data_IF_339877192970
#
_entry.id   IF_339877192970
#
_cell.length_a   1.000
_cell.length_b   1.000
_cell.length_c   1.000
_cell.angle_alpha   90.00
_cell.angle_beta   90.00
_cell.angle_gamma   90.00
#
_symmetry.space_group_name_H-M   'P 1'
#
loop_
_entity.id
_entity.type
_entity.pdbx_description
1 polymer ?
#
# COMPACT_ATOMS: atom_id res chain seq x y z
N UNK A 1 9.46 29.49 -25.51
CA UNK A 1 8.79 28.58 -26.52
C UNK A 1 8.90 27.91 -27.64
N UNK A 2 8.99 26.56 -28.11
CA UNK A 2 10.06 25.87 -29.61
C UNK A 2 9.02 26.46 -30.76
N UNK A 3 9.77 26.79 -31.43
CA UNK A 3 9.37 27.80 -32.98
C UNK A 3 9.51 26.57 -34.23
N UNK A 4 9.76 25.00 -33.71
CA UNK A 4 10.34 24.57 -34.82
C UNK A 4 8.76 24.19 -35.49
N UNK A 5 8.74 24.09 -37.16
CA UNK A 5 7.47 24.43 -37.31
C UNK A 5 6.47 23.32 -38.21
N UNK A 6 7.01 22.05 -37.79
CA UNK A 6 6.90 20.54 -38.57
C UNK A 6 7.21 19.82 -36.68
N UNK A 7 6.59 18.57 -36.93
CA UNK A 7 7.34 17.40 -36.08
C UNK A 7 8.53 16.97 -36.98
N UNK A 8 9.56 17.10 -35.62
CA UNK A 8 10.67 16.11 -35.63
C UNK A 8 10.86 14.46 -36.57
N UNK A 9 11.08 13.85 -37.60
CA UNK A 9 11.30 13.04 -38.25
C UNK A 9 11.21 11.91 -37.17
N UNK A 10 10.52 10.54 -37.55
CA UNK A 10 9.99 9.69 -36.54
C UNK A 10 11.76 9.11 -35.82
N UNK A 11 12.42 9.10 -36.78
CA UNK A 11 13.94 8.55 -36.04
C UNK A 11 14.29 9.67 -34.75
N UNK A 12 13.42 10.42 -34.52
CA UNK A 12 14.32 11.33 -33.19
C UNK A 12 13.07 11.27 -32.12
N UNK A 13 12.55 10.29 -32.18
CA UNK A 13 11.48 10.05 -31.37
C UNK A 13 12.04 8.31 -30.63
N UNK A 14 12.95 8.78 -29.43
CA UNK A 14 13.49 7.33 -28.34
C UNK A 14 13.64 7.67 -27.27
N UNK A 15 12.38 6.90 -26.39
CA UNK A 15 12.29 7.07 -25.03
C UNK A 15 13.67 6.41 -24.04
N UNK A 16 14.52 6.98 -23.31
CA UNK A 16 15.73 6.63 -22.77
C UNK A 16 14.74 5.50 -21.52
N UNK A 17 13.58 5.78 -21.09
CA UNK A 17 13.51 5.08 -20.10
C UNK A 17 12.85 3.44 -20.61
N UNK A 18 12.60 3.19 -21.56
CA UNK A 18 12.44 1.73 -22.03
C UNK A 18 13.43 1.34 -22.97
N UNK A 19 13.98 2.43 -23.57
CA UNK A 19 15.20 1.69 -24.52
C UNK A 19 14.43 1.57 -25.91
N UNK A 20 13.28 2.07 -26.50
CA UNK A 20 12.93 1.81 -27.41
C UNK A 20 12.39 3.18 -28.20
N UNK A 21 11.96 3.29 -29.53
CA UNK A 21 11.48 3.87 -30.50
C UNK A 21 10.04 4.16 -30.19
N UNK A 22 9.54 5.11 -30.44
CA UNK A 22 7.89 5.32 -30.61
C UNK A 22 7.60 4.53 -31.83
N UNK A 23 6.38 3.96 -31.34
CA UNK A 23 5.49 3.18 -32.60
C UNK A 23 4.89 4.35 -33.60
N UNK A 24 4.97 3.47 -34.94
CA UNK A 24 4.29 4.76 -36.65
C UNK A 24 3.38 4.72 -36.00
N UNK A 25 2.02 3.80 -35.31
CA UNK A 25 0.71 4.47 -34.95
C UNK A 25 1.20 5.61 -33.86
N UNK A 26 1.91 5.97 -32.58
CA UNK A 26 2.04 7.05 -32.29
C UNK A 26 2.08 8.58 -32.68
N UNK A 27 3.12 7.73 -33.40
CA UNK A 27 3.99 8.75 -34.53
C UNK A 27 2.88 9.29 -35.63
N UNK A 28 2.05 8.69 -36.57
CA UNK A 28 1.01 8.96 -36.82
C UNK A 28 -0.21 9.52 -36.45
N UNK A 29 -0.53 9.65 -34.65
CA UNK A 29 -1.18 10.33 -34.04
C UNK A 29 -1.04 11.48 -33.85
N UNK A 30 0.00 11.91 -33.73
CA UNK A 30 0.65 12.97 -33.46
C UNK A 30 0.69 14.13 -34.89
N UNK A 31 0.89 13.14 -36.19
CA UNK A 31 0.90 14.10 -37.14
C UNK A 31 -0.27 14.42 -37.34
N UNK A 32 -1.52 13.28 -36.97
CA UNK A 32 -2.76 13.81 -37.57
C UNK A 32 -3.34 14.97 -36.37
N UNK A 33 -3.06 14.85 -35.42
CA UNK A 33 -3.35 16.26 -34.25
C UNK A 33 -2.65 17.50 -34.48
N UNK A 34 -1.59 17.66 -35.04
CA UNK A 34 -0.48 18.57 -35.82
C UNK A 34 -1.09 19.29 -36.83
N UNK A 35 -1.66 18.29 -37.70
CA UNK A 35 -1.97 18.53 -39.08
C UNK A 35 -3.79 19.16 -38.47
N UNK A 36 -4.40 18.58 -38.08
CA UNK A 36 -6.38 18.54 -37.83
C UNK A 36 -6.28 20.38 -36.57
N UNK A 37 -5.45 20.55 -35.97
CA UNK A 37 -5.51 21.76 -34.97
C UNK A 37 -4.72 23.07 -35.99
N UNK A 38 -4.50 22.33 -37.14
CA UNK A 38 -3.42 23.68 -38.33
C UNK A 38 -2.36 23.99 -37.24
N UNK A 39 -1.53 23.33 -36.34
CA UNK A 39 -1.07 24.36 -35.74
C UNK A 39 0.73 25.25 -36.46
N UNK A 40 1.11 25.91 -36.46
CA UNK A 40 2.20 26.38 -37.50
C UNK A 40 3.86 26.04 -36.57
N UNK A 41 4.18 26.08 -35.41
CA UNK A 41 4.68 25.43 -34.48
C UNK A 41 4.75 24.37 -33.45
N UNK A 42 5.77 23.51 -32.83
CA UNK A 42 5.98 22.66 -31.97
C UNK A 42 5.34 23.29 -30.44
N UNK A 43 5.50 24.78 -29.91
CA UNK A 43 4.94 25.73 -29.31
C UNK A 43 3.21 24.91 -29.11
N UNK A 44 2.55 25.50 -30.13
CA UNK A 44 1.31 25.48 -29.97
C UNK A 44 0.47 24.13 -30.06
N UNK A 45 1.82 23.19 -30.33
CA UNK A 45 0.82 21.42 -30.15
C UNK A 45 1.43 21.42 -28.49
N UNK A 46 2.73 22.15 -27.86
CA UNK A 46 2.65 21.71 -26.94
C UNK A 46 1.90 22.14 -25.85
N UNK A 47 1.18 23.91 -26.04
CA UNK A 47 0.01 24.49 -25.39
C UNK A 47 -0.90 23.27 -25.38
N UNK A 48 -1.62 22.81 -26.82
CA UNK A 48 -2.84 22.19 -26.43
C UNK A 48 -2.93 21.07 -25.68
N UNK A 49 -1.43 20.03 -25.14
CA UNK A 49 -1.27 18.82 -24.76
C UNK A 49 -1.48 19.25 -23.15
N UNK A 50 -0.55 20.53 -22.82
CA UNK A 50 -0.77 21.29 -21.43
C UNK A 50 -2.50 21.74 -21.09
N UNK A 51 -2.50 22.28 -22.28
CA UNK A 51 -4.15 22.70 -22.02
C UNK A 51 -4.78 21.33 -21.43
N UNK A 52 -4.89 20.35 -22.37
CA UNK A 52 -5.39 19.14 -22.02
C UNK A 52 -5.53 18.59 -20.63
N UNK A 53 -3.99 18.75 -20.66
CA UNK A 53 -3.70 17.86 -18.99
C UNK A 53 -4.03 18.36 -17.90
N UNK A 54 -4.10 19.90 -17.43
CA UNK A 54 -5.12 20.52 -16.86
C UNK A 54 -6.42 20.45 -16.69
N UNK A 55 -7.12 20.43 -18.14
CA UNK A 55 -8.47 20.53 -18.28
C UNK A 55 -8.81 18.97 -17.40
N UNK A 56 -8.51 17.48 -18.15
CA UNK A 56 -8.56 16.08 -17.80
C UNK A 56 -8.46 16.34 -15.78
N UNK A 57 -7.33 16.92 -15.23
CA UNK A 57 -6.55 16.81 -13.67
C UNK A 57 -7.56 18.11 -13.40
N UNK A 58 -8.61 19.15 -13.70
CA UNK A 58 -9.64 19.94 -13.18
C UNK A 58 -10.96 19.31 -13.40
N UNK A 59 -11.44 18.42 -14.10
CA UNK A 59 -12.29 17.90 -13.66
C UNK A 59 -12.72 16.95 -13.52
N UNK A 60 -11.61 15.58 -13.11
CA UNK A 60 -11.39 14.62 -12.22
C UNK A 60 -11.12 15.21 -10.64
N UNK A 61 -10.25 16.22 -10.51
CA UNK A 61 -10.34 17.03 -9.01
C UNK A 61 -11.65 17.64 -8.19
N UNK A 62 -12.21 18.18 -9.40
CA UNK A 62 -13.69 18.87 -9.14
C UNK A 62 -14.84 17.90 -8.92
N UNK A 63 -14.62 16.54 -9.70
CA UNK A 63 -15.46 15.80 -9.30
C UNK A 63 -15.06 15.16 -7.77
N UNK A 64 -13.69 14.95 -7.52
CA UNK A 64 -13.52 14.05 -6.18
C UNK A 64 -13.81 14.87 -5.46
N UNK A 65 -13.68 16.71 -5.30
CA UNK A 65 -13.79 17.14 -4.29
C UNK A 65 -15.67 16.97 -4.10
N UNK A 66 -16.14 16.84 -5.44
CA UNK A 66 -17.61 17.36 -5.31
C UNK A 66 -17.83 15.81 -4.28
N UNK A 67 -17.76 14.52 -4.53
CA UNK A 67 -17.86 13.72 -3.58
C UNK A 67 -17.20 13.72 -2.39
N UNK A 68 -15.94 14.09 -2.25
CA UNK A 68 -15.51 14.08 -1.00
C UNK A 68 -16.95 15.15 0.33
N UNK A 69 -17.13 16.28 -0.46
CA UNK A 69 -18.16 16.93 0.29
C UNK A 69 -19.49 16.58 0.97
N UNK A 70 -20.16 15.73 -0.63
CA UNK A 70 -21.14 14.88 -0.05
C UNK A 70 -21.52 13.81 0.38
N UNK A 71 -20.08 12.77 0.58
CA UNK A 71 -19.68 12.12 1.33
C UNK A 71 -19.59 11.88 2.98
N UNK A 72 -18.08 12.67 2.73
CA UNK A 72 -16.93 12.81 3.94
C UNK A 72 -17.95 14.55 4.85
N UNK A 73 -18.59 15.37 4.04
CA UNK A 73 -18.38 16.46 4.71
C UNK A 73 -17.40 17.35 4.84
N UNK A 74 -16.37 16.64 4.08
CA UNK A 74 -14.85 17.40 4.61
C UNK A 74 -14.74 17.80 3.02
N UNK A 75 -13.92 19.02 2.44
CA UNK A 75 -12.93 19.40 1.02
C UNK A 75 -11.90 19.51 1.72
N UNK A 76 -11.20 18.58 0.02
CA UNK A 76 -10.42 17.82 0.30
C UNK A 76 -9.18 18.86 -0.59
N UNK A 77 -9.75 20.46 -0.39
CA UNK A 77 -8.75 21.61 -0.78
C UNK A 77 -8.12 21.85 0.37
N UNK A 78 -8.75 21.89 1.68
CA UNK A 78 -7.61 21.66 2.84
C UNK A 78 -6.80 20.76 3.33
N UNK A 79 -6.45 19.94 2.70
CA UNK A 79 -5.70 18.53 3.46
C UNK A 79 -4.48 18.66 2.27
N UNK A 80 -3.23 18.56 2.57
CA UNK A 80 -2.16 18.18 1.53
C UNK A 80 -2.02 17.29 1.01
N UNK A 81 -2.65 15.82 1.84
CA UNK A 81 -2.25 14.72 0.67
C UNK A 81 -3.99 13.48 1.62
N UNK A 82 -4.51 12.83 0.71
CA UNK A 82 -5.15 12.22 0.71
C UNK A 82 -5.38 11.28 2.08
N UNK A 83 -4.28 10.53 2.48
CA UNK A 83 -4.47 9.76 3.76
C UNK A 83 -4.74 10.71 5.15
N UNK A 84 -4.46 12.17 4.75
CA UNK A 84 -5.27 13.04 5.76
C UNK A 84 -6.45 13.57 5.84
N UNK A 85 -7.18 13.70 4.89
CA UNK A 85 -8.21 13.62 4.40
C UNK A 85 -9.44 12.49 4.90
N UNK A 86 -8.60 11.51 4.53
CA UNK A 86 -8.78 10.05 5.13
C UNK A 86 -8.88 9.96 6.39
N UNK A 87 -7.95 10.15 7.33
CA UNK A 87 -7.86 10.37 8.73
C UNK A 87 -9.20 10.96 9.33
N UNK A 88 -9.10 12.55 9.07
CA UNK A 88 -9.98 13.36 9.82
C UNK A 88 -11.45 13.05 8.94
N UNK A 89 -11.78 12.40 7.78
CA UNK A 89 -13.06 11.25 7.94
C UNK A 89 -13.00 10.50 8.56
N UNK A 90 -12.63 9.80 9.06
CA UNK A 90 -12.60 8.79 10.09
C UNK A 90 -13.33 9.35 11.13
N UNK A 91 -12.22 9.90 11.61
CA UNK A 91 -12.38 10.74 13.07
C UNK A 91 -13.71 11.09 13.24
N UNK A 92 -14.24 11.91 11.98
CA UNK A 92 -15.22 12.77 11.79
C UNK A 92 -16.77 11.65 11.92
N UNK A 93 -16.66 10.02 11.39
CA UNK A 93 -17.37 9.60 11.09
C UNK A 93 -17.06 8.76 12.73
N UNK A 94 -16.30 8.00 12.86
CA UNK A 94 -16.27 7.03 13.94
C UNK A 94 -16.59 8.10 15.68
N UNK A 95 -16.30 9.50 15.79
CA UNK A 95 -16.09 10.38 16.98
C UNK A 95 -14.96 9.88 17.76
N UNK A 96 -14.51 8.84 17.67
CA UNK A 96 -13.67 8.07 18.36
C UNK A 96 -12.67 8.92 18.61
N UNK A 97 -11.61 8.80 20.15
CA UNK A 97 -10.94 9.73 20.34
C UNK A 97 -9.71 8.76 20.96
N UNK A 98 -8.84 8.94 19.73
CA UNK A 98 -7.46 8.84 20.65
C UNK A 98 -6.72 9.11 20.76
N UNK A 99 -5.87 8.86 21.97
CA UNK A 99 -4.74 9.62 22.63
C UNK A 99 -3.72 9.30 22.24
N UNK A 100 -2.89 10.52 22.22
CA UNK A 100 -1.26 11.09 21.81
C UNK A 100 -0.33 10.33 22.89
N UNK A 101 0.42 9.94 22.59
CA UNK A 101 1.53 9.24 23.22
C UNK A 101 2.17 10.67 24.09
N UNK A 102 2.85 10.64 25.38
CA UNK A 102 3.26 11.62 25.92
C UNK A 102 4.35 11.45 26.24
N UNK A 103 4.67 10.17 26.87
CA UNK A 103 6.02 9.53 26.95
C UNK A 103 6.93 9.23 25.68
N UNK A 104 8.00 9.69 25.87
CA UNK A 104 8.68 9.50 24.60
C UNK A 104 9.13 7.77 24.71
N UNK A 105 9.24 7.34 25.57
CA UNK A 105 9.65 5.63 25.95
C UNK A 105 8.60 4.68 24.86
N UNK A 106 7.42 5.10 25.41
CA UNK A 106 5.82 4.32 24.84
C UNK A 106 6.16 4.92 23.41
N UNK A 107 6.66 5.98 22.82
CA UNK A 107 6.54 6.23 21.34
C UNK A 107 7.61 5.51 20.74
N UNK A 108 9.05 5.43 21.45
CA UNK A 108 9.44 4.91 20.52
C UNK A 108 9.83 2.80 20.76
N UNK A 109 9.00 2.73 22.11
CA UNK A 109 8.38 0.81 21.98
C UNK A 109 7.91 0.63 21.08
N UNK A 110 6.05 1.52 20.90
CA UNK A 110 5.60 0.79 19.78
C UNK A 110 6.44 1.44 18.79
N UNK A 111 6.94 2.22 18.23
CA UNK A 111 7.80 2.35 16.51
C UNK A 111 8.89 1.36 16.39
N UNK A 112 9.34 0.71 17.52
CA UNK A 112 10.07 -0.81 17.23
C UNK A 112 9.46 -1.57 17.30
N UNK A 113 8.13 -1.61 17.41
CA UNK A 113 7.27 -2.83 16.92
C UNK A 113 6.25 -2.67 15.83
N UNK A 114 6.24 -1.81 15.19
CA UNK A 114 5.69 -1.57 13.85
C UNK A 114 6.20 -2.27 12.89
N UNK A 115 6.06 -2.84 12.22
CA UNK A 115 6.12 -3.92 10.98
C UNK A 115 5.12 -3.92 10.04
N UNK A 116 5.80 -4.37 8.40
CA UNK A 116 5.24 -4.19 7.17
C UNK A 116 4.15 -5.11 7.01
N UNK A 117 3.68 -5.32 5.90
CA UNK A 117 3.44 -6.50 5.45
C UNK A 117 4.06 -7.72 4.73
N UNK A 118 3.75 -9.07 5.73
CA UNK A 118 4.40 -9.86 5.24
C UNK A 118 4.94 -10.38 3.86
N UNK A 119 5.87 -10.38 3.05
CA UNK A 119 6.26 -10.99 1.62
C UNK A 119 7.60 -11.92 1.53
N UNK A 120 6.68 -13.17 0.83
CA UNK A 120 7.44 -14.30 1.14
C UNK A 120 7.46 -15.23 -0.34
N UNK A 121 8.91 -15.53 -0.92
CA UNK A 121 8.41 -16.48 -1.91
C UNK A 121 9.22 -17.66 -1.76
N UNK A 122 8.08 -18.32 -1.31
CA UNK A 122 8.51 -20.09 -1.01
C UNK A 122 9.00 -20.81 -2.07
N UNK A 123 8.34 -21.08 -3.67
CA UNK A 123 8.51 -21.56 -4.50
C UNK A 123 9.14 -19.94 -6.00
N UNK A 124 10.05 -19.75 -6.43
CA UNK A 124 10.70 -19.08 -7.67
C UNK A 124 9.87 -19.02 -8.84
N UNK A 125 9.43 -20.38 -8.96
CA UNK A 125 8.67 -20.45 -10.44
C UNK A 125 7.82 -21.46 -10.01
N UNK A 126 6.10 -21.58 -10.57
CA UNK A 126 5.27 -22.81 -10.53
C UNK A 126 4.86 -22.43 -12.46
N UNK A 127 4.16 -23.91 -12.44
CA UNK A 127 3.72 -24.08 -13.90
C UNK A 127 2.31 -24.73 -13.40
N UNK A 128 1.45 -24.13 -13.54
CA UNK A 128 0.24 -24.80 -13.59
C UNK A 128 0.09 -25.77 -14.73
N UNK A 129 -0.32 -27.48 -14.23
CA UNK A 129 -0.28 -27.92 -15.25
C UNK A 129 -1.84 -29.06 -14.87
N UNK A 130 -2.44 -28.48 -15.33
CA UNK A 130 -4.25 -29.33 -15.42
C UNK A 130 -5.18 -29.47 -16.80
N UNK A 131 -5.91 -30.56 -16.55
CA UNK A 131 -6.44 -30.88 -17.73
C UNK A 131 -7.42 -29.87 -18.78
N UNK A 132 -7.38 -28.95 -17.89
CA UNK A 132 -8.20 -27.29 -18.67
C UNK A 132 -7.37 -26.75 -18.94
N UNK A 133 -6.14 -26.87 -18.91
CA UNK A 133 -5.15 -25.70 -19.86
C UNK A 133 -4.70 -27.03 -21.31
N UNK A 134 -4.43 -25.69 -22.91
CA UNK A 134 -4.25 -26.04 -23.71
C UNK A 134 -3.08 -26.72 -23.81
N UNK A 135 -1.97 -26.77 -22.91
CA UNK A 135 -0.57 -27.54 -23.19
C UNK A 135 -0.59 -28.36 -21.91
N UNK A 136 -1.95 -29.00 -21.60
CA UNK A 136 -1.72 -30.13 -20.51
C UNK A 136 -0.80 -31.18 -21.24
N UNK A 137 -0.25 -31.69 -20.34
CA UNK A 137 1.31 -32.80 -20.65
C UNK A 137 -0.06 -33.62 -19.24
N UNK A 138 0.39 -35.08 -20.00
CA UNK A 138 -0.51 -36.09 -19.20
C UNK A 138 0.39 -37.32 -18.59
N UNK A 139 1.56 -37.14 -18.72
CA UNK A 139 2.81 -38.07 -18.51
C UNK A 139 3.81 -36.50 -17.08
N UNK A 140 2.96 -35.35 -16.69
CA UNK A 140 3.50 -34.70 -15.77
C UNK A 140 2.65 -34.67 -14.89
N UNK A 141 3.03 -34.18 -13.65
CA UNK A 141 2.02 -34.21 -12.24
C UNK A 141 0.72 -33.34 -12.54
N UNK A 142 -0.33 -33.34 -12.18
CA UNK A 142 -1.56 -32.47 -12.08
C UNK A 142 -1.27 -31.54 -11.36
N UNK A 143 -1.04 -30.17 -11.56
CA UNK A 143 -0.72 -29.24 -10.72
C UNK A 143 -1.81 -27.72 -10.90
N UNK A 144 -2.54 -27.60 -9.96
CA UNK A 144 -3.15 -26.27 -10.10
C UNK A 144 -2.58 -24.73 -9.08
N UNK A 145 -2.92 -23.89 -9.42
CA UNK A 145 -2.56 -23.05 -9.08
C UNK A 145 -3.86 -21.84 -8.88
N UNK A 146 -3.84 -21.66 -7.49
CA UNK A 146 -4.61 -20.81 -6.61
C UNK A 146 -4.22 -19.25 -6.17
N UNK A 147 -4.79 -18.28 -6.75
CA UNK A 147 -4.62 -17.03 -6.35
C UNK A 147 -5.95 -16.21 -5.30
N UNK A 148 -5.63 -16.02 -3.84
CA UNK A 148 -5.91 -15.79 -2.84
C UNK A 148 -5.87 -14.40 -2.61
N UNK A 149 -7.00 -13.13 -2.38
CA UNK A 149 -6.41 -12.51 -2.19
C UNK A 149 -7.73 -11.86 -1.18
N UNK A 150 -7.05 -11.36 -0.16
CA UNK A 150 -8.02 -10.72 1.55
C UNK A 150 -8.54 -8.99 0.96
N UNK A 151 -10.15 -9.19 0.45
CA UNK A 151 -10.60 -8.10 0.14
C UNK A 151 -10.41 -6.77 1.40
N UNK A 152 -9.54 -5.50 1.57
CA UNK A 152 -9.82 -4.79 2.45
C UNK A 152 -9.31 -5.45 3.65
N UNK A 153 -7.99 -5.91 3.61
CA UNK A 153 -7.13 -6.75 4.66
C UNK A 153 -6.83 -5.74 5.84
N UNK A 154 -6.74 -4.37 5.91
CA UNK A 154 -6.32 -3.59 6.83
C UNK A 154 -7.87 -2.84 7.70
N UNK A 155 -8.36 -2.69 6.20
CA UNK A 155 -9.73 -2.08 7.35
C UNK A 155 -10.53 -3.42 8.07
N UNK A 156 -10.63 -4.61 7.36
CA UNK A 156 -10.58 -6.08 8.65
C UNK A 156 -10.03 -6.00 9.89
N UNK A 157 -8.78 -5.82 9.87
CA UNK A 157 -7.87 -5.59 10.75
C UNK A 157 -8.31 -4.76 11.98
N UNK A 158 -8.55 -3.35 11.19
CA UNK A 158 -9.19 -2.11 11.96
C UNK A 158 -10.47 -2.53 12.65
N UNK A 159 -11.11 -2.50 12.16
CA UNK A 159 -12.52 -3.22 12.59
C UNK A 159 -12.32 -4.41 14.04
N UNK A 160 -10.92 -4.79 14.56
CA UNK A 160 -10.93 -5.62 15.79
C UNK A 160 -10.90 -4.11 17.03
N UNK A 161 -10.82 -5.14 18.41
CA UNK A 161 -10.68 -4.69 19.24
C UNK A 161 -9.23 -3.60 19.07
N UNK A 162 -8.59 -2.28 19.13
CA UNK A 162 -7.63 -1.66 19.06
C UNK A 162 -7.22 -0.81 20.42
N UNK A 163 -5.80 -0.77 20.52
CA UNK A 163 -5.42 0.30 21.85
C UNK A 163 -5.80 2.24 21.11
N UNK A 164 -6.99 2.34 21.77
CA UNK A 164 -6.88 3.88 21.62
C UNK A 164 -6.53 4.71 22.41
N UNK A 165 -6.61 4.73 24.28
CA UNK A 165 -6.31 5.58 24.90
C UNK A 165 -6.06 4.55 26.40
N UNK A 166 -5.60 5.67 27.35
CA UNK A 166 -5.36 4.90 28.60
C UNK A 166 -4.29 4.07 29.15
N UNK A 167 -2.91 4.55 27.86
CA UNK A 167 -1.73 4.49 27.86
C UNK A 167 -1.01 4.50 28.96
N UNK A 168 -0.62 3.19 29.77
CA UNK A 168 0.34 3.20 31.08
C UNK A 168 1.05 1.99 30.86
N UNK A 169 2.25 2.25 31.37
CA UNK A 169 3.28 1.00 31.97
C UNK A 169 3.15 0.68 33.10
N UNK A 170 2.74 -0.76 32.69
CA UNK A 170 2.62 -2.06 33.98
C UNK A 170 3.59 -2.40 34.37
N UNK A 171 3.33 -2.75 35.71
CA UNK A 171 4.55 -3.30 36.62
C UNK A 171 4.27 -4.81 36.83
N UNK A 172 3.10 -5.58 35.95
CA UNK A 172 2.63 -6.66 36.27
C UNK A 172 3.34 -7.53 35.71
N UNK A 173 4.07 -8.50 35.96
CA UNK A 173 4.52 -9.48 35.52
C UNK A 173 3.76 -10.60 34.92
N UNK A 174 3.30 -10.43 33.91
CA UNK A 174 2.22 -11.63 33.23
C UNK A 174 3.32 -13.31 32.81
N UNK A 175 2.59 -13.91 33.30
CA UNK A 175 2.98 -15.41 32.85
C UNK A 175 2.63 -16.05 31.66
N UNK A 176 3.50 -17.10 31.03
CA UNK A 176 2.84 -17.56 29.68
C UNK A 176 1.91 -17.61 29.71
N UNK A 177 0.93 -18.20 31.11
CA UNK A 177 0.17 -18.89 30.77
C UNK A 177 -1.38 -17.86 31.07
N UNK A 178 -0.35 -16.72 31.78
CA UNK A 178 -1.76 -15.47 31.56
C UNK A 178 -1.63 -14.88 30.12
N UNK A 179 -0.75 -14.65 29.36
CA UNK A 179 -0.55 -14.35 27.96
C UNK A 179 -1.41 -15.00 26.82
N UNK A 180 -1.22 -16.25 27.65
CA UNK A 180 -2.26 -17.40 26.48
C UNK A 180 -3.41 -17.54 26.69
N UNK A 181 -4.21 -17.02 27.74
CA UNK A 181 -5.41 -16.57 28.10
C UNK A 181 -6.21 -15.39 28.19
N UNK A 182 -5.46 -14.17 27.37
CA UNK A 182 -5.85 -12.82 27.32
C UNK A 182 -6.93 -12.96 26.27
N UNK A 183 -8.02 -12.42 26.54
CA UNK A 183 -8.93 -12.54 25.37
C UNK A 183 -8.95 -11.22 24.24
N UNK A 184 -9.11 -11.50 23.06
CA UNK A 184 -9.30 -10.94 21.84
C UNK A 184 -9.95 -9.71 21.71
N UNK A 185 -11.11 -10.00 22.55
CA UNK A 185 -12.01 -8.66 22.78
C UNK A 185 -12.28 -8.13 24.25
N UNK A 186 -11.29 -8.49 24.91
CA UNK A 186 -11.05 -7.73 26.24
C UNK A 186 -10.90 -5.96 25.88
N UNK A 187 -11.76 -5.20 26.92
CA UNK A 187 -11.44 -4.27 27.13
C UNK A 187 -10.09 -3.67 27.50
N UNK A 188 -9.29 -4.34 28.04
CA UNK A 188 -7.84 -3.79 28.31
C UNK A 188 -7.04 -5.10 27.58
N UNK A 189 -5.94 -4.34 26.94
CA UNK A 189 -4.85 -4.49 26.00
C UNK A 189 -3.77 -4.90 26.71
N UNK A 190 -2.70 -5.30 26.42
CA UNK A 190 -1.27 -5.44 26.69
C UNK A 190 -0.54 -5.62 25.15
N UNK A 191 0.35 -4.52 25.14
CA UNK A 191 1.54 -4.76 24.25
C UNK A 191 3.02 -5.48 25.32
N UNK A 192 3.33 -6.38 24.53
CA UNK A 192 4.37 -7.10 25.46
C UNK A 192 5.58 -7.43 24.86
N UNK A 193 6.59 -6.70 25.68
CA UNK A 193 8.12 -7.31 24.90
C UNK A 193 8.22 -8.41 26.14
N UNK A 194 9.21 -9.39 25.10
CA UNK A 194 9.01 -11.15 25.17
C UNK A 194 10.37 -11.34 25.16
N UNK A 195 10.89 -12.27 25.28
CA UNK A 195 12.13 -13.33 25.27
C UNK A 195 11.40 -14.31 24.52
N UNK A 196 12.19 -15.07 23.60
CA UNK A 196 11.19 -16.22 22.89
C UNK A 196 12.26 -17.01 22.83
N UNK A 197 12.29 -18.47 22.68
CA UNK A 197 12.59 -19.43 22.73
C UNK A 197 12.04 -20.31 21.35
N UNK A 198 12.97 -20.22 20.01
CA UNK A 198 12.15 -20.72 19.11
C UNK A 198 12.58 -21.92 18.65
N UNK A 199 12.40 -23.30 18.74
CA UNK A 199 12.63 -24.77 18.94
C UNK A 199 12.86 -24.95 17.39
N UNK A 200 14.48 -25.66 17.38
CA UNK A 200 15.31 -25.63 16.11
C UNK A 200 14.26 -27.06 15.71
N UNK A 201 13.76 -28.05 15.69
CA UNK A 201 12.65 -28.56 15.10
C UNK A 201 11.82 -28.27 14.66
N UNK A 202 11.33 -26.80 14.34
CA UNK A 202 10.86 -26.34 14.00
C UNK A 202 11.21 -25.48 12.24
N UNK A 203 12.30 -25.00 12.67
CA UNK A 203 13.22 -24.06 11.36
C UNK A 203 12.95 -24.54 10.32
N UNK A 204 13.09 -26.45 9.98
CA UNK A 204 12.83 -26.45 8.19
C UNK A 204 11.16 -26.42 8.01
N UNK A 205 10.85 -27.21 8.73
CA UNK A 205 8.78 -26.85 9.03
C UNK A 205 8.60 -25.46 8.48
N UNK A 206 8.99 -24.44 9.22
CA UNK A 206 8.14 -23.13 9.00
C UNK A 206 9.04 -22.17 8.18
N UNK A 207 9.89 -22.78 7.15
CA UNK A 207 10.79 -22.34 6.73
C UNK A 207 10.27 -21.43 5.46
N UNK A 208 8.91 -21.70 4.47
CA UNK A 208 7.82 -21.55 4.09
C UNK A 208 7.23 -20.40 4.60
N UNK A 209 7.26 -19.96 5.94
CA UNK A 209 6.67 -19.08 6.70
C UNK A 209 7.25 -18.96 8.01
N UNK A 210 8.06 -18.49 8.37
CA UNK A 210 8.48 -18.48 9.81
C UNK A 210 7.80 -17.33 10.67
N UNK A 211 7.82 -17.98 12.03
CA UNK A 211 6.41 -17.08 12.98
C UNK A 211 7.53 -16.10 13.62
N UNK A 212 8.55 -16.13 13.89
CA UNK A 212 9.69 -15.41 14.78
C UNK A 212 11.04 -15.02 14.05
N UNK A 213 10.73 -13.93 13.08
CA UNK A 213 11.49 -13.34 12.28
C UNK A 213 12.52 -12.44 13.25
N UNK A 214 13.88 -13.31 13.53
CA UNK A 214 15.12 -12.42 14.50
C UNK A 214 15.52 -11.32 13.93
N UNK A 215 15.05 -10.34 14.76
CA UNK A 215 15.64 -9.01 14.03
C UNK A 215 15.93 -8.60 15.92
N UNK A 216 17.29 -8.39 16.36
CA UNK A 216 17.88 -7.80 17.89
C UNK A 216 18.20 -8.83 18.81
N UNK A 217 19.10 -9.41 19.48
CA UNK A 217 19.03 -10.02 20.60
C UNK A 217 18.96 -9.81 21.90
N UNK A 218 18.46 -8.43 22.50
CA UNK A 218 18.01 -7.79 23.94
C UNK A 218 16.22 -7.48 23.16
N UNK A 219 15.73 -7.59 23.90
CA UNK A 219 14.43 -6.63 24.00
C UNK A 219 13.89 -6.60 25.67
N UNK A 220 13.75 -5.58 26.32
CA UNK A 220 13.77 -5.37 27.99
C UNK A 220 12.25 -5.03 28.17
N UNK A 221 11.86 -5.79 28.93
CA UNK A 221 10.29 -5.57 29.37
C UNK A 221 9.85 -4.34 30.20
N UNK A 222 9.28 -3.37 29.48
CA UNK A 222 8.64 -2.35 30.10
C UNK A 222 6.51 -3.45 29.34
N UNK A 223 5.70 -3.21 30.27
CA UNK A 223 4.30 -3.61 29.23
C UNK A 223 3.75 -2.54 29.10
N UNK A 224 2.80 -2.40 28.12
CA UNK A 224 2.13 -1.20 27.95
C UNK A 224 0.61 -1.82 27.83
N UNK A 225 -0.20 -0.84 29.20
CA UNK A 225 -1.47 -1.18 29.72
C UNK A 225 -2.47 0.13 28.74
N UNK A 226 -3.52 -0.40 27.88
CA UNK A 226 -4.45 0.65 27.54
C UNK A 226 -6.15 0.12 27.57
#
# INVERSE_FOLDING_TARGET
MCKDSCLPPISKFYNKLNEEAISVEDYNHACKVFNEFHFNNLGEYCDLYVKTDVLLLTDVFENFRKICMQTYKLDPCWYFTTPALSWDAMLLHTKVAIERFTDYDMLLFIEKGVRGGVSQCCNRYAIANNRYMSNFNKDDEIKYLMYLDANNLYGYAMSKYLPLKDFVWSDNDLTEQDILNLSDESDVGYILEVDLEYPSDLHDKHSDFPLALKISPHLIVKSLDF
#
